data_IF_319455313628
#
_entry.id   IF_319455313628
#
_cell.length_a   1.000
_cell.length_b   1.000
_cell.length_c   1.000
_cell.angle_alpha   90.00
_cell.angle_beta   90.00
_cell.angle_gamma   90.00
#
_symmetry.space_group_name_H-M   'P 1'
#
loop_
_entity.id
_entity.type
_entity.pdbx_description
1 polymer ?
#
# COMPACT_ATOMS: atom_id res chain seq x y z
N UNK A 1 -15.52 -32.03 -7.01
CA UNK A 1 -14.63 -31.14 -8.16
C UNK A 1 -14.98 -29.94 -7.92
N UNK A 2 -13.98 -29.07 -7.82
CA UNK A 2 -14.36 -27.60 -7.76
C UNK A 2 -14.43 -26.72 -9.58
N UNK A 3 -15.12 -25.82 -9.74
CA UNK A 3 -15.13 -25.46 -11.30
C UNK A 3 -13.65 -24.78 -11.57
N UNK A 4 -12.54 -24.37 -10.67
CA UNK A 4 -11.16 -24.37 -10.99
C UNK A 4 -11.21 -25.63 -11.82
N UNK A 5 -11.02 -26.74 -11.04
CA UNK A 5 -10.19 -28.03 -11.56
C UNK A 5 -10.80 -28.52 -12.73
N UNK A 6 -12.45 -28.09 -13.20
CA UNK A 6 -12.11 -28.49 -14.33
C UNK A 6 -12.28 -27.54 -15.74
N UNK A 7 -12.15 -25.65 -15.33
CA UNK A 7 -11.39 -24.92 -15.40
C UNK A 7 -9.82 -25.62 -16.59
N UNK A 8 -9.29 -25.79 -14.96
CA UNK A 8 -7.68 -26.48 -15.44
C UNK A 8 -7.00 -27.67 -16.22
N UNK A 9 -8.13 -28.76 -15.76
CA UNK A 9 -8.33 -29.92 -16.72
C UNK A 9 -8.90 -29.90 -18.40
N UNK A 10 -9.80 -28.72 -18.57
CA UNK A 10 -9.97 -28.23 -19.80
C UNK A 10 -8.44 -27.46 -20.75
N UNK A 11 -7.72 -26.99 -19.90
CA UNK A 11 -5.78 -26.29 -19.84
C UNK A 11 -4.75 -26.79 -19.82
N UNK A 12 -4.85 -28.13 -20.22
CA UNK A 12 -3.43 -29.36 -19.36
C UNK A 12 -2.23 -28.73 -19.30
N UNK A 13 -1.96 -27.93 -20.54
CA UNK A 13 -0.67 -27.02 -21.10
C UNK A 13 0.13 -26.36 -19.79
N UNK A 14 -1.04 -25.97 -19.16
CA UNK A 14 -0.14 -24.91 -17.91
C UNK A 14 0.26 -26.00 -16.38
N UNK A 15 1.86 -25.91 -16.46
CA UNK A 15 1.84 -26.74 -14.70
C UNK A 15 1.46 -25.61 -13.48
N UNK A 16 1.43 -24.19 -13.85
CA UNK A 16 1.65 -23.28 -12.74
C UNK A 16 -0.21 -22.77 -12.62
N UNK A 17 -0.52 -23.27 -12.88
CA UNK A 17 -2.19 -23.53 -12.37
C UNK A 17 -2.55 -24.31 -11.25
N UNK A 18 -1.45 -25.05 -10.55
CA UNK A 18 -1.72 -25.90 -9.34
C UNK A 18 -1.65 -24.72 -8.33
N UNK A 19 -1.46 -23.33 -8.12
CA UNK A 19 -1.59 -22.86 -6.90
C UNK A 19 -3.23 -22.67 -6.45
N UNK A 20 -3.86 -22.63 -7.84
CA UNK A 20 -5.37 -21.93 -7.33
C UNK A 20 -6.67 -23.63 -7.30
N UNK A 21 -5.69 -25.06 -7.60
CA UNK A 21 -6.22 -25.95 -7.19
C UNK A 21 -6.51 -26.24 -5.60
N UNK A 22 -5.77 -25.49 -4.33
CA UNK A 22 -5.64 -25.69 -3.07
C UNK A 22 -6.44 -24.53 -2.66
N UNK A 23 -7.06 -23.76 -3.52
CA UNK A 23 -8.52 -22.54 -2.87
C UNK A 23 -9.41 -23.65 -2.58
N UNK A 24 -9.58 -24.20 -0.99
CA UNK A 24 -10.78 -24.92 -1.30
C UNK A 24 -11.76 -23.30 -0.44
N UNK A 25 -12.65 -23.07 -1.14
CA UNK A 25 -14.02 -21.99 -1.34
C UNK A 25 -14.40 -21.85 -0.23
N UNK A 26 -14.25 -21.91 1.07
CA UNK A 26 -14.30 -21.73 2.22
C UNK A 26 -14.23 -20.67 3.01
N UNK A 27 -13.16 -19.61 2.60
CA UNK A 27 -12.80 -18.23 3.39
C UNK A 27 -13.47 -17.22 2.42
N UNK A 28 -14.18 -17.32 1.04
CA UNK A 28 -15.04 -16.24 0.64
C UNK A 28 -16.61 -16.79 0.89
N UNK A 29 -16.96 -16.03 1.98
CA UNK A 29 -18.68 -16.08 2.16
C UNK A 29 -19.42 -16.54 0.85
N UNK A 30 -18.94 -16.84 0.11
CA UNK A 30 -19.94 -17.69 -1.00
C UNK A 30 -20.16 -19.14 -0.94
N UNK A 31 -20.62 -20.35 -0.39
CA UNK A 31 -20.46 -21.33 -0.64
C UNK A 31 -20.97 -21.90 -2.21
N UNK A 32 -20.07 -21.32 -3.01
CA UNK A 32 -20.75 -22.03 -4.60
C UNK A 32 -19.21 -22.14 -5.14
N UNK A 33 -19.35 -22.61 -6.35
CA UNK A 33 -18.22 -22.56 -7.41
C UNK A 33 -17.66 -21.50 -7.83
N UNK A 34 -16.36 -20.88 -7.63
CA UNK A 34 -15.85 -19.40 -7.88
C UNK A 34 -16.09 -19.77 -9.54
N UNK A 35 -16.90 -18.56 -9.49
CA UNK A 35 -16.79 -17.59 -11.61
C UNK A 35 -15.67 -17.20 -12.06
N UNK A 36 -14.83 -17.49 -13.09
CA UNK A 36 -13.96 -16.62 -13.85
C UNK A 36 -14.76 -15.96 -14.33
N UNK A 37 -13.87 -14.23 -14.54
CA UNK A 37 -14.27 -13.66 -15.78
C UNK A 37 -13.39 -13.23 -16.23
N UNK A 38 -13.39 -12.58 -17.19
CA UNK A 38 -12.09 -11.65 -17.78
C UNK A 38 -12.11 -10.31 -17.43
N UNK A 39 -10.96 -9.54 -16.74
CA UNK A 39 -10.93 -8.81 -16.26
C UNK A 39 -11.26 -7.22 -17.16
N UNK A 40 -11.10 -7.62 -18.81
CA UNK A 40 -11.67 -6.79 -19.58
C UNK A 40 -12.74 -5.88 -19.79
N UNK A 41 -13.48 -7.25 -19.28
CA UNK A 41 -15.38 -6.25 -20.16
C UNK A 41 -16.06 -6.44 -18.85
N UNK A 42 -15.51 -6.26 -17.62
CA UNK A 42 -16.63 -6.61 -16.65
C UNK A 42 -16.87 -5.58 -15.33
N UNK A 43 -17.91 -4.66 -15.57
CA UNK A 43 -18.37 -3.86 -14.81
C UNK A 43 -18.85 -1.97 -15.28
N UNK A 44 -18.76 -1.56 -15.11
CA UNK A 44 -19.13 0.08 -15.03
C UNK A 44 -17.48 0.61 -15.22
N UNK A 45 -17.28 1.30 -15.85
CA UNK A 45 -16.19 2.08 -15.79
C UNK A 45 -15.63 2.72 -14.03
N UNK A 46 -14.86 2.68 -13.34
CA UNK A 46 -14.84 2.09 -12.01
C UNK A 46 -15.25 3.37 -11.89
N UNK A 47 -16.03 3.81 -10.72
CA UNK A 47 -16.07 4.79 -10.27
C UNK A 47 -14.33 5.39 -8.82
N UNK A 48 -13.29 5.62 -9.77
CA UNK A 48 -12.44 6.02 -8.75
C UNK A 48 -13.16 7.53 -7.80
N UNK A 49 -12.90 7.62 -6.68
CA UNK A 49 -13.53 8.68 -6.24
C UNK A 49 -12.71 9.77 -6.02
N UNK A 50 -11.45 9.40 -6.59
CA UNK A 50 -10.16 10.30 -6.47
C UNK A 50 -9.31 10.77 -8.14
N UNK A 51 -9.37 11.94 -8.69
CA UNK A 51 -8.40 12.09 -10.22
C UNK A 51 -9.06 11.31 -11.03
N UNK A 52 -8.39 11.78 -11.88
CA UNK A 52 -8.21 11.73 -13.68
C UNK A 52 -8.69 10.51 -14.38
N UNK A 53 -9.74 10.61 -15.15
CA UNK A 53 -10.50 9.32 -16.06
C UNK A 53 -9.70 8.47 -16.47
N UNK A 54 -9.73 7.49 -15.95
CA UNK A 54 -8.70 5.90 -16.45
C UNK A 54 -9.51 5.70 -17.31
N UNK A 55 -8.89 5.68 -18.43
CA UNK A 55 -9.47 4.79 -19.87
C UNK A 55 -9.83 3.16 -19.43
N UNK A 56 -11.09 2.72 -19.30
CA UNK A 56 -11.09 1.53 -19.07
C UNK A 56 -10.64 0.50 -20.70
N UNK A 57 -9.89 -0.42 -20.27
CA UNK A 57 -9.21 -1.15 -21.46
C UNK A 57 -10.36 -1.80 -22.38
N UNK A 58 -10.47 -1.83 -23.40
CA UNK A 58 -10.94 -3.12 -24.54
C UNK A 58 -10.07 -3.83 -24.74
N UNK A 59 -11.02 -4.82 -25.24
CA UNK A 59 -9.98 -5.98 -26.26
C UNK A 59 -9.19 -5.54 -27.34
N UNK A 60 -9.72 -4.61 -27.79
CA UNK A 60 -9.17 -4.46 -28.82
C UNK A 60 -7.94 -2.77 -28.73
N UNK A 61 -8.22 -2.06 -27.57
CA UNK A 61 -6.82 -1.30 -26.79
C UNK A 61 -5.77 -2.15 -26.60
N UNK A 62 -5.82 -3.36 -25.67
CA UNK A 62 -4.93 -3.98 -25.13
C UNK A 62 -4.40 -5.23 -26.12
N UNK A 63 -5.03 -5.59 -27.59
CA UNK A 63 -4.09 -5.78 -28.51
C UNK A 63 -3.10 -5.10 -29.47
N UNK A 64 -4.00 -4.16 -29.26
CA UNK A 64 -3.01 -2.97 -30.22
C UNK A 64 -1.63 -2.46 -29.42
N UNK A 65 -2.53 -2.47 -27.60
CA UNK A 65 -1.04 -2.21 -26.82
C UNK A 65 -0.05 -3.34 -26.74
N UNK A 66 -0.24 -4.35 -26.28
CA UNK A 66 0.42 -5.40 -26.04
C UNK A 66 1.13 -6.00 -27.38
N UNK A 67 1.15 -5.99 -29.02
CA UNK A 67 1.37 -6.28 -29.89
C UNK A 67 3.14 -5.65 -29.98
N UNK A 68 3.46 -6.92 -30.53
CA UNK A 68 4.97 -6.69 -30.64
C UNK A 68 6.12 -6.36 -29.20
N UNK A 69 5.36 -6.54 -27.68
CA UNK A 69 5.55 -6.84 -26.78
C UNK A 69 5.92 -7.76 -25.80
N UNK A 70 7.34 -8.32 -25.91
CA UNK A 70 7.41 -9.58 -24.83
C UNK A 70 6.88 -9.73 -23.70
N UNK A 71 6.05 -10.17 -23.30
CA UNK A 71 5.68 -10.31 -21.91
C UNK A 71 6.37 -11.21 -21.30
N UNK A 72 7.16 -10.50 -20.28
CA UNK A 72 8.24 -11.57 -19.27
C UNK A 72 7.37 -11.92 -18.00
N UNK A 73 7.18 -13.15 -18.03
CA UNK A 73 6.02 -13.97 -16.97
C UNK A 73 7.24 -13.64 -15.50
N UNK A 74 6.32 -13.73 -14.10
CA UNK A 74 6.98 -13.62 -13.10
C UNK A 74 8.01 -15.20 -12.87
N UNK A 75 9.25 -15.23 -12.58
CA UNK A 75 9.81 -16.10 -12.32
C UNK A 75 9.42 -17.47 -11.33
N UNK A 76 8.41 -17.06 -10.33
CA UNK A 76 8.03 -17.38 -9.15
C UNK A 76 6.25 -16.73 -8.64
N UNK A 77 5.12 -17.83 -8.37
CA UNK A 77 3.83 -17.03 -8.15
C UNK A 77 4.20 -15.66 -6.99
N UNK A 78 3.24 -14.85 -7.64
CA UNK A 78 3.41 -13.45 -6.23
C UNK A 78 2.25 -13.36 -5.91
N UNK A 79 1.68 -13.11 -4.49
CA UNK A 79 0.70 -12.58 -4.26
C UNK A 79 0.89 -10.94 -3.47
N UNK A 80 0.18 -10.28 -4.53
CA UNK A 80 0.04 -8.72 -4.01
C UNK A 80 -1.18 -8.19 -3.28
N UNK A 81 -0.93 -7.92 -2.03
CA UNK A 81 -1.97 -7.57 -0.67
C UNK A 81 -1.80 -5.97 -0.82
N UNK A 82 -2.28 -5.13 -0.69
CA UNK A 82 -2.48 -3.75 -0.45
C UNK A 82 -2.97 -2.78 0.36
N UNK A 83 -2.73 -1.69 0.94
CA UNK A 83 -3.98 -1.17 1.54
C UNK A 83 -4.94 -1.05 2.67
N UNK A 84 -4.15 -2.18 3.80
CA UNK A 84 -4.28 -2.29 4.87
C UNK A 84 -4.83 -1.91 6.05
N UNK A 85 -4.16 -0.69 5.79
CA UNK A 85 -5.06 0.44 6.98
C UNK A 85 -5.09 -0.31 8.40
N UNK A 86 -3.71 -0.93 9.04
CA UNK A 86 -4.15 -1.06 10.44
C UNK A 86 -5.30 -1.81 10.69
N UNK A 87 -6.02 -2.66 9.16
CA UNK A 87 -6.64 -4.19 9.49
C UNK A 87 -6.08 -5.31 9.23
N UNK A 88 -5.90 -6.04 10.54
CA UNK A 88 -4.83 -6.98 11.05
C UNK A 88 -6.20 -8.63 10.51
N UNK A 89 -7.25 -8.10 10.82
CA UNK A 89 -8.43 -9.07 10.60
C UNK A 89 -8.67 -8.99 8.57
N UNK A 90 -8.53 -8.24 8.14
CA UNK A 90 -8.75 -7.97 6.52
C UNK A 90 -7.10 -8.31 6.09
N UNK A 91 -6.30 -8.43 6.75
CA UNK A 91 -4.74 -9.06 5.89
C UNK A 91 -4.72 -10.34 6.21
N UNK A 92 -5.25 -11.09 7.58
CA UNK A 92 -5.49 -12.85 7.10
C UNK A 92 -6.73 -13.01 6.15
N UNK A 93 -7.77 -12.26 5.94
CA UNK A 93 -8.68 -12.47 5.56
C UNK A 93 -8.46 -13.05 4.16
N UNK A 94 -7.76 -11.90 3.63
CA UNK A 94 -6.88 -11.64 2.27
C UNK A 94 -6.18 -12.56 1.89
N UNK A 95 -5.30 -13.16 2.75
CA UNK A 95 -4.40 -14.38 2.39
C UNK A 95 -5.23 -15.57 2.43
N UNK A 96 -6.26 -15.74 3.41
CA UNK A 96 -7.24 -17.10 3.56
C UNK A 96 -7.58 -17.22 2.34
N UNK A 97 -8.48 -16.44 2.03
CA UNK A 97 -9.18 -15.88 0.11
C UNK A 97 -8.58 -16.44 -0.20
N UNK A 98 -7.38 -15.93 -0.72
CA UNK A 98 -6.42 -16.62 -1.82
C UNK A 98 -5.67 -17.86 -1.82
N UNK A 99 -6.04 -18.77 -0.69
CA UNK A 99 -5.54 -19.93 -0.42
C UNK A 99 -4.11 -20.07 -0.09
N UNK A 100 -3.12 -18.51 0.56
CA UNK A 100 -1.98 -18.63 0.83
C UNK A 100 -1.55 -18.77 2.45
N UNK A 101 -2.99 -19.19 2.99
CA UNK A 101 -2.24 -19.42 4.29
C UNK A 101 -3.25 -20.60 4.29
N UNK A 102 -3.07 -21.01 5.62
CA UNK A 102 -4.26 -22.11 6.24
C UNK A 102 -4.30 -21.49 7.84
N UNK A 103 -5.04 -21.80 8.75
CA UNK A 103 -5.55 -21.66 10.51
C UNK A 103 -5.45 -22.66 10.41
N UNK A 104 -4.34 -23.18 11.14
CA UNK A 104 -3.96 -24.75 12.21
C UNK A 104 -5.03 -24.64 13.13
N UNK A 105 -5.65 -26.26 12.99
CA UNK A 105 -6.54 -26.39 13.99
C UNK A 105 -7.72 -25.68 14.41
N UNK A 106 -7.89 -24.30 13.75
CA UNK A 106 -9.35 -24.00 13.55
C UNK A 106 -10.13 -24.52 13.00
N UNK A 107 -11.60 -24.10 13.58
CA UNK A 107 -12.52 -25.06 13.02
C UNK A 107 -13.52 -24.19 12.72
N UNK A 108 -13.14 -22.54 13.15
CA UNK A 108 -14.49 -21.71 12.82
C UNK A 108 -13.71 -20.42 12.49
N UNK A 109 -13.69 -19.88 10.94
CA UNK A 109 -12.55 -18.66 10.85
C UNK A 109 -13.59 -17.52 10.55
N UNK A 110 -15.03 -17.29 11.24
CA UNK A 110 -15.60 -16.18 11.07
C UNK A 110 -15.40 -15.04 12.20
N UNK A 111 -15.11 -15.52 12.65
CA UNK A 111 -14.08 -14.31 13.98
C UNK A 111 -12.78 -14.88 13.70
N UNK A 112 -11.99 -13.88 13.13
CA UNK A 112 -10.31 -13.51 13.04
C UNK A 112 -9.79 -13.03 14.04
N UNK A 113 -10.38 -12.25 14.99
CA UNK A 113 -10.17 -11.52 15.76
C UNK A 113 -9.38 -12.21 16.97
N UNK A 114 -10.70 -14.06 17.25
CA UNK A 114 -10.05 -14.68 18.08
C UNK A 114 -8.87 -15.69 17.95
N UNK A 115 -8.29 -15.60 17.11
CA UNK A 115 -7.30 -16.60 16.45
C UNK A 115 -6.08 -15.62 16.53
N UNK A 116 -5.11 -16.57 17.11
CA UNK A 116 -3.78 -15.86 17.68
C UNK A 116 -2.77 -15.86 15.91
N UNK A 117 -2.05 -14.95 15.39
CA UNK A 117 -1.21 -14.90 14.68
C UNK A 117 -0.75 -16.54 14.28
N UNK A 118 0.26 -16.87 15.32
CA UNK A 118 0.46 -18.17 15.47
C UNK A 118 0.16 -19.68 14.41
N UNK A 119 -1.63 -19.28 14.74
CA UNK A 119 -2.05 -20.17 14.18
C UNK A 119 -2.07 -20.23 12.08
N UNK A 120 -1.72 -19.08 11.90
CA UNK A 120 -1.84 -19.27 10.00
C UNK A 120 -0.31 -19.47 9.84
N UNK A 121 -0.57 -20.33 8.86
CA UNK A 121 0.90 -21.13 8.16
C UNK A 121 0.47 -20.91 6.78
N UNK A 122 1.66 -20.41 6.48
CA UNK A 122 1.57 -20.52 4.12
C UNK A 122 1.56 -22.36 4.26
N UNK A 123 0.63 -21.79 3.08
CA UNK A 123 -0.44 -23.44 2.46
C UNK A 123 1.08 -24.01 1.78
N UNK A 124 1.40 -24.84 0.81
CA UNK A 124 2.46 -25.03 -0.09
C UNK A 124 2.54 -24.40 -0.83
N UNK A 125 1.70 -23.60 -1.31
CA UNK A 125 2.08 -22.72 -2.74
C UNK A 125 2.15 -21.40 -2.06
N UNK A 126 1.61 -21.15 -0.93
CA UNK A 126 1.89 -19.66 0.21
C UNK A 126 3.73 -20.00 -0.07
N UNK A 127 4.48 -21.46 0.44
CA UNK A 127 5.70 -21.13 0.43
C UNK A 127 6.43 -20.87 -0.40
N UNK A 128 5.92 -21.36 -1.89
CA UNK A 128 6.71 -21.08 -2.98
C UNK A 128 6.31 -19.82 -3.72
N UNK A 129 5.05 -18.77 -2.74
CA UNK A 129 4.94 -17.48 -3.13
C UNK A 129 5.82 -16.21 -2.55
N UNK A 130 5.90 -15.44 -3.60
CA UNK A 130 6.56 -14.18 -3.29
C UNK A 130 5.62 -12.99 -2.92
N UNK A 131 5.72 -12.45 -1.51
CA UNK A 131 4.54 -11.60 -1.17
C UNK A 131 5.02 -10.17 -1.29
N UNK A 132 3.69 -9.37 -1.83
CA UNK A 132 4.31 -7.98 -2.19
C UNK A 132 3.59 -7.69 -1.44
N UNK A 133 3.70 -6.73 -0.63
CA UNK A 133 2.79 -5.62 0.35
C UNK A 133 2.93 -4.61 0.05
N UNK A 134 1.97 -3.99 -0.94
CA UNK A 134 1.91 -2.48 -1.96
C UNK A 134 1.45 -1.37 -0.48
N UNK A 135 2.30 -1.26 0.55
CA UNK A 135 2.44 -0.11 1.37
C UNK A 135 0.74 0.30 2.29
N UNK A 136 0.76 1.18 2.79
CA UNK A 136 -0.07 2.04 3.31
C UNK A 136 -0.47 0.69 4.66
N UNK A 137 0.23 0.22 5.32
CA UNK A 137 0.36 -0.65 6.65
C UNK A 137 -0.27 0.54 7.63
N UNK A 138 -0.20 1.72 7.80
CA UNK A 138 -0.68 2.72 8.78
C UNK A 138 -1.99 3.11 8.67
N UNK A 139 -2.40 3.70 9.18
CA UNK A 139 -3.99 4.80 9.38
C UNK A 139 -4.76 4.36 9.18
N UNK A 140 -5.61 4.84 9.34
CA UNK A 140 -7.38 4.81 9.34
C UNK A 140 -7.74 3.63 9.94
N UNK A 141 -7.76 2.24 9.95
CA UNK A 141 -8.26 1.05 10.37
C UNK A 141 -7.98 1.01 11.67
N UNK A 142 -8.30 -0.03 12.69
CA UNK A 142 -8.67 -0.40 13.84
C UNK A 142 -7.69 -0.17 15.04
N UNK A 143 -6.42 -0.64 14.07
CA UNK A 143 -5.34 -1.12 15.17
C UNK A 143 -4.33 -1.74 14.21
N UNK A 144 -2.87 -0.81 14.46
CA UNK A 144 -1.41 -0.64 13.83
C UNK A 144 -0.85 -1.79 14.63
N UNK A 145 -0.83 -1.46 15.71
CA UNK A 145 0.19 -3.09 16.61
C UNK A 145 -0.03 -4.10 16.39
N UNK A 146 -1.15 -4.89 16.18
CA UNK A 146 -2.09 -6.04 15.56
C UNK A 146 -1.74 -6.25 14.20
N UNK A 147 -1.76 -5.24 13.77
CA UNK A 147 -1.42 -5.48 12.02
C UNK A 147 0.04 -6.22 11.61
N UNK A 148 0.95 -4.75 12.56
CA UNK A 148 2.10 -5.14 12.36
C UNK A 148 2.70 -6.21 12.87
N UNK A 149 2.41 -7.02 14.28
CA UNK A 149 2.60 -7.98 14.56
C UNK A 149 1.74 -9.27 13.76
N UNK A 150 0.83 -8.96 13.39
CA UNK A 150 0.57 -10.10 12.26
C UNK A 150 1.14 -10.19 11.05
N UNK A 151 1.33 -9.37 10.50
CA UNK A 151 2.50 -9.42 9.38
C UNK A 151 4.29 -9.85 9.81
N UNK A 152 5.05 -9.35 11.04
CA UNK A 152 5.93 -9.78 11.70
C UNK A 152 5.55 -11.57 11.80
N UNK A 153 4.71 -11.64 12.21
CA UNK A 153 4.51 -13.46 12.98
C UNK A 153 4.47 -13.95 11.29
N UNK A 154 3.75 -14.00 10.09
CA UNK A 154 3.95 -14.34 8.83
C UNK A 154 5.38 -14.07 8.47
N UNK A 155 5.70 -13.26 8.61
CA UNK A 155 7.30 -13.15 7.93
C UNK A 155 8.44 -14.07 8.74
N UNK A 156 8.37 -14.36 9.99
CA UNK A 156 8.61 -15.28 11.03
C UNK A 156 8.70 -17.12 10.27
N UNK A 157 7.75 -17.13 9.53
CA UNK A 157 7.22 -18.75 8.60
C UNK A 157 8.52 -18.64 7.81
N UNK A 158 9.32 -17.61 6.99
CA UNK A 158 10.14 -17.74 6.47
C UNK A 158 9.81 -17.80 4.97
N UNK A 159 8.49 -16.84 4.88
CA UNK A 159 8.24 -16.75 3.52
C UNK A 159 8.98 -15.41 2.67
N UNK A 160 9.31 -15.21 1.72
CA UNK A 160 9.74 -14.59 0.84
C UNK A 160 8.96 -13.26 0.63
N UNK A 161 8.96 -12.00 1.12
CA UNK A 161 8.20 -10.29 0.81
C UNK A 161 8.62 -9.51 0.96
N UNK A 162 8.22 -8.95 0.08
CA UNK A 162 8.89 -7.29 -0.60
C UNK A 162 7.86 -6.04 0.41
N UNK A 163 7.98 -5.41 1.31
CA UNK A 163 7.35 -4.19 2.30
C UNK A 163 7.51 -3.13 0.89
N UNK A 164 6.33 -2.37 -0.02
CA UNK A 164 6.80 -0.78 -0.09
C UNK A 164 6.11 -0.47 0.46
N UNK A 165 6.63 1.10 0.27
CA UNK A 165 6.36 2.46 0.88
C UNK A 165 5.40 3.14 0.27
N UNK A 166 3.91 2.89 1.31
CA UNK A 166 2.93 3.61 1.14
C UNK A 166 2.87 5.42 1.42
N UNK A 167 1.83 6.05 0.82
CA UNK A 167 2.09 7.40 1.86
C UNK A 167 1.77 7.62 2.81
N UNK A 168 1.07 6.82 3.82
CA UNK A 168 0.74 6.55 5.35
C UNK A 168 2.35 6.30 6.06
N UNK A 169 2.75 5.03 5.50
CA UNK A 169 3.84 4.86 6.31
C UNK A 169 4.58 6.09 5.87
N UNK A 170 5.06 6.42 4.56
CA UNK A 170 6.22 7.51 4.95
C UNK A 170 5.78 8.77 5.85
N UNK A 171 4.80 9.12 5.71
CA UNK A 171 4.38 9.96 6.39
C UNK A 171 4.74 9.65 7.78
N UNK A 172 4.52 8.78 8.58
CA UNK A 172 4.26 8.05 9.85
C UNK A 172 5.88 7.99 10.23
N UNK A 173 6.23 7.61 9.42
CA UNK A 173 8.25 7.33 9.53
C UNK A 173 8.75 8.64 9.90
N UNK A 174 8.21 9.87 8.73
CA UNK A 174 8.73 11.15 8.80
C UNK A 174 8.11 11.63 9.75
N UNK A 175 6.75 11.97 9.97
CA UNK A 175 6.40 12.54 11.61
C UNK A 175 6.92 12.12 13.18
N UNK A 176 7.28 10.46 13.06
CA UNK A 176 7.89 10.40 14.27
C UNK A 176 9.10 10.61 14.10
N UNK A 177 10.07 10.52 13.18
CA UNK A 177 11.87 10.99 12.98
C UNK A 177 11.91 12.42 12.94
N UNK A 178 10.92 12.97 12.75
CA UNK A 178 11.48 14.57 12.33
C UNK A 178 10.28 15.61 13.50
N UNK A 179 9.63 14.68 14.54
CA UNK A 179 8.60 15.45 15.43
C UNK A 179 9.06 17.06 16.25
N UNK A 180 10.46 16.36 16.04
CA UNK A 180 11.17 17.57 16.62
C UNK A 180 12.19 18.63 16.55
N UNK A 181 12.11 18.32 14.52
CA UNK A 181 12.79 19.32 13.55
C UNK A 181 12.32 20.94 13.90
N UNK A 182 13.84 21.66 13.95
CA UNK A 182 13.74 23.22 13.78
C UNK A 182 13.96 23.95 12.38
N UNK A 183 14.42 22.95 11.59
CA UNK A 183 13.91 23.62 10.08
C UNK A 183 12.91 23.66 9.62
N UNK A 184 12.53 24.89 8.99
CA UNK A 184 10.93 25.20 8.32
C UNK A 184 10.51 24.19 7.48
N UNK A 185 11.42 23.87 6.85
CA UNK A 185 10.93 22.26 5.61
C UNK A 185 10.64 21.22 6.33
N UNK A 186 10.96 21.21 7.80
CA UNK A 186 10.76 19.68 8.61
C UNK A 186 9.72 19.83 9.43
N UNK A 187 9.68 21.04 10.15
CA UNK A 187 9.28 21.37 11.37
C UNK A 187 7.91 21.61 11.82
N UNK A 188 6.60 20.98 10.84
CA UNK A 188 5.62 20.72 10.42
C UNK A 188 5.49 19.08 10.45
N UNK A 189 5.97 18.26 9.89
CA UNK A 189 5.85 16.88 9.55
C UNK A 189 5.17 16.14 10.49
N UNK A 190 5.45 16.14 11.99
CA UNK A 190 4.63 15.83 13.26
C UNK A 190 3.37 15.98 12.63
N UNK A 191 2.40 17.26 13.14
CA UNK A 191 1.36 17.93 12.93
C UNK A 191 0.78 17.42 11.62
N UNK A 192 1.90 17.03 10.59
CA UNK A 192 1.19 16.81 9.08
C UNK A 192 0.54 15.54 9.05
N UNK A 193 1.01 14.54 9.51
CA UNK A 193 0.39 13.13 10.19
C UNK A 193 -0.82 13.17 10.97
N UNK A 194 -1.41 14.18 11.19
CA UNK A 194 -2.90 14.60 11.65
C UNK A 194 -2.98 13.53 12.39
N UNK A 195 -4.94 13.94 12.92
CA UNK A 195 -5.81 13.16 13.41
C UNK A 195 -5.94 11.54 13.16
N UNK A 196 -5.47 11.06 12.03
CA UNK A 196 -5.73 9.63 11.56
C UNK A 196 -4.61 8.66 12.33
N UNK A 197 -2.95 9.43 12.85
CA UNK A 197 -2.35 8.37 13.30
C UNK A 197 -2.23 8.78 14.79
N UNK A 198 -3.40 9.42 15.17
CA UNK A 198 -3.33 9.79 17.15
C UNK A 198 -3.87 7.59 17.39
N UNK A 199 -4.20 7.46 16.42
CA UNK A 199 -4.70 5.58 16.70
C UNK A 199 -3.82 4.62 17.13
N UNK A 200 -2.33 5.09 16.75
CA UNK A 200 -1.15 4.47 16.43
C UNK A 200 -0.70 4.58 17.96
N UNK A 201 -0.50 6.32 18.54
CA UNK A 201 -0.47 6.92 19.46
C UNK A 201 -1.06 6.36 20.89
N UNK A 202 -2.22 6.33 20.64
CA UNK A 202 -3.10 5.87 21.39
C UNK A 202 -2.96 4.37 22.08
N UNK A 203 -2.87 3.47 20.86
CA UNK A 203 -2.65 1.95 21.02
C UNK A 203 -0.91 1.64 21.91
N UNK A 204 0.28 2.29 21.24
CA UNK A 204 1.47 2.56 22.11
C UNK A 204 0.84 2.96 23.69
N UNK A 205 0.45 3.82 23.46
CA UNK A 205 0.59 4.70 24.85
C UNK A 205 -0.45 3.57 26.09
N UNK A 206 -1.40 3.05 25.09
CA UNK A 206 -1.77 1.46 26.27
C UNK A 206 -1.13 0.87 26.63
N UNK A 207 -0.40 0.17 25.71
CA UNK A 207 0.12 -1.13 25.70
C UNK A 207 1.64 -0.59 26.63
N UNK A 208 2.11 -0.11 26.86
CA UNK A 208 3.70 0.27 26.76
C UNK A 208 3.18 1.69 28.33
N UNK A 209 2.75 2.70 28.38
CA UNK A 209 3.02 3.42 29.27
C UNK A 209 1.64 3.58 30.26
N UNK A 210 0.45 3.40 30.30
CA UNK A 210 -1.23 2.99 30.55
C UNK A 210 -0.62 3.47 32.28
N UNK A 211 0.25 2.27 32.85
CA UNK A 211 0.88 2.29 34.36
C UNK A 211 1.91 3.15 34.86
N UNK A 212 2.42 4.26 34.23
CA UNK A 212 3.49 5.12 34.50
C UNK A 212 2.70 6.47 35.40
N UNK A 213 3.72 6.90 36.19
CA UNK A 213 3.31 8.15 36.64
C UNK A 213 3.44 9.90 36.00
N UNK A 214 1.81 9.60 35.59
CA UNK A 214 1.65 10.66 35.11
C UNK A 214 2.26 12.51 35.51
N UNK A 215 2.72 12.55 36.60
CA UNK A 215 2.97 13.54 37.45
C UNK A 215 4.46 13.81 36.40
N UNK A 216 5.36 12.89 35.68
CA UNK A 216 6.67 12.80 34.98
C UNK A 216 6.32 13.20 33.46
N UNK A 217 4.91 13.39 33.34
CA UNK A 217 4.25 13.92 31.67
C UNK A 217 4.58 15.32 31.71
N UNK A 218 5.36 16.41 30.33
CA UNK A 218 5.23 17.24 29.86
C UNK A 218 4.32 18.05 30.01
N UNK A 219 3.86 19.44 30.70
CA UNK A 219 3.03 20.34 30.11
C UNK A 219 2.76 20.31 29.27
N UNK A 220 1.03 20.05 28.45
CA UNK A 220 0.38 20.27 27.03
C UNK A 220 1.13 21.82 26.79
N UNK A 221 1.60 22.61 27.22
CA UNK A 221 2.00 23.86 26.63
C UNK A 221 3.45 23.75 26.12
N UNK A 222 4.47 23.28 27.04
CA UNK A 222 5.86 22.44 26.63
C UNK A 222 5.45 21.64 25.56
N UNK A 223 4.87 21.15 25.63
CA UNK A 223 4.46 20.03 24.24
C UNK A 223 4.31 20.35 23.15
N UNK A 224 3.43 21.92 23.10
CA UNK A 224 3.25 22.55 22.11
C UNK A 224 4.26 23.19 21.15
N UNK A 225 5.41 23.77 22.36
CA UNK A 225 6.96 24.53 21.65
C UNK A 225 7.71 23.50 21.29
N UNK A 226 7.32 21.89 21.75
CA UNK A 226 7.97 21.20 21.49
C UNK A 226 7.58 20.71 19.87
N UNK A 227 6.33 20.58 19.65
CA UNK A 227 5.75 19.23 18.27
C UNK A 227 5.14 20.38 17.75
N UNK A 228 5.00 21.35 17.86
CA UNK A 228 4.22 21.98 16.84
C UNK A 228 4.95 23.61 15.68
N UNK A 229 4.91 23.95 15.25
CA UNK A 229 5.47 24.63 14.34
C UNK A 229 5.33 25.74 15.15
N UNK A 230 6.21 27.08 15.41
CA UNK A 230 6.35 28.06 16.11
C UNK A 230 5.29 28.77 15.23
N UNK A 231 5.20 30.34 15.75
CA UNK A 231 4.62 31.22 14.44
C UNK A 231 5.12 31.92 13.76
N UNK A 232 6.70 32.10 13.63
CA UNK A 232 7.25 32.41 12.57
C UNK A 232 7.09 31.31 11.38
N UNK A 233 7.02 29.82 11.28
CA UNK A 233 7.17 29.05 10.84
C UNK A 233 5.90 29.33 9.68
N UNK A 234 4.67 30.43 9.44
CA UNK A 234 3.72 30.29 8.69
C UNK A 234 4.43 31.18 7.77
N UNK A 235 5.40 32.22 8.05
CA UNK A 235 6.42 32.93 7.41
C UNK A 235 7.24 32.92 6.68
N UNK A 236 8.18 31.63 7.42
CA UNK A 236 9.01 31.11 6.89
C UNK A 236 9.00 29.90 6.22
N UNK A 237 8.30 28.97 5.95
CA UNK A 237 7.71 28.04 5.13
C UNK A 237 7.75 28.42 3.45
N UNK A 238 7.12 29.35 2.96
CA UNK A 238 6.86 29.96 2.36
C UNK A 238 7.99 30.12 1.25
N UNK A 239 8.93 30.68 1.99
CA UNK A 239 10.10 31.51 1.43
C UNK A 239 11.34 30.08 1.16
N UNK A 240 11.13 29.06 1.98
CA UNK A 240 12.05 28.17 2.21
C UNK A 240 11.66 27.19 1.27
N UNK A 241 10.25 27.20 1.09
CA UNK A 241 9.51 25.74 -0.28
C UNK A 241 9.69 26.68 -1.46
N UNK A 242 9.75 27.82 -1.97
CA UNK A 242 10.02 28.35 -2.92
C UNK A 242 10.60 27.43 -4.17
N UNK A 243 10.71 27.40 -5.21
CA UNK A 243 11.48 27.02 -6.37
C UNK A 243 11.24 25.57 -6.30
N UNK A 244 10.75 24.69 -5.08
CA UNK A 244 10.94 23.13 -5.01
C UNK A 244 9.28 22.96 -4.89
N UNK A 245 8.50 23.87 -4.21
CA UNK A 245 7.30 23.58 -4.61
C UNK A 245 6.09 24.78 -5.03
N UNK A 246 5.12 24.30 -5.95
CA UNK A 246 4.32 25.30 -6.51
C UNK A 246 3.60 26.30 -5.08
N UNK A 247 3.42 27.44 -5.69
CA UNK A 247 2.68 28.33 -4.90
C UNK A 247 1.63 28.16 -4.40
N UNK A 248 1.06 27.31 -5.14
CA UNK A 248 -0.70 26.69 -4.51
C UNK A 248 -0.74 25.74 -3.48
N UNK A 249 0.14 24.83 -3.77
CA UNK A 249 0.83 23.85 -2.87
C UNK A 249 1.20 24.21 -1.39
N UNK A 250 2.08 25.56 -1.52
CA UNK A 250 2.56 26.40 -0.31
C UNK A 250 1.51 26.70 0.39
N UNK A 251 0.33 27.59 -0.30
CA UNK A 251 -0.68 28.24 0.23
C UNK A 251 -1.17 27.30 1.25
N UNK A 252 -1.54 25.57 0.35
CA UNK A 252 -3.02 24.99 0.78
C UNK A 252 -1.91 23.94 1.99
N UNK A 253 -0.37 24.22 1.95
CA UNK A 253 0.42 23.75 3.21
C UNK A 253 -0.30 24.12 4.00
N UNK A 254 0.27 25.75 4.14
CA UNK A 254 0.23 26.81 5.78
C UNK A 254 -0.98 26.31 6.00
N UNK A 255 -2.37 26.22 5.23
CA UNK A 255 -4.02 26.60 5.53
C UNK A 255 -3.45 25.07 6.21
N UNK A 256 -3.33 23.78 5.69
CA UNK A 256 -4.05 22.54 6.31
C UNK A 256 -3.00 22.00 7.45
N UNK A 257 -2.02 22.88 8.11
CA UNK A 257 -0.79 22.99 8.88
C UNK A 257 -1.80 23.23 10.03
N UNK A 258 -2.22 24.66 10.12
CA UNK A 258 -3.42 25.06 11.01
C UNK A 258 -4.58 24.02 11.44
N UNK A 259 -5.09 23.88 10.72
CA UNK A 259 -6.23 22.88 10.69
C UNK A 259 -6.09 21.81 11.91
N UNK A 260 -4.55 21.27 11.19
CA UNK A 260 -4.23 20.60 11.72
C UNK A 260 -3.48 20.25 13.09
N UNK A 261 -2.93 21.15 13.46
CA UNK A 261 -3.01 21.56 15.03
C UNK A 261 -4.28 21.24 15.81
N UNK A 262 -4.99 22.09 15.54
CA UNK A 262 -6.48 22.25 16.46
C UNK A 262 -6.99 20.13 16.06
N UNK A 263 -7.28 19.94 15.22
CA UNK A 263 -7.64 18.52 14.99
C UNK A 263 -6.76 17.40 15.40
N UNK A 264 -5.58 17.59 15.60
CA UNK A 264 -4.51 16.46 16.18
C UNK A 264 -5.38 16.60 18.07
N UNK A 265 -4.74 18.06 18.49
CA UNK A 265 -5.26 18.54 19.80
C UNK A 265 -6.26 17.62 20.13
N UNK A 266 -7.53 18.07 19.35
CA UNK A 266 -9.01 17.84 19.55
C UNK A 266 -8.88 16.27 19.97
N UNK A 267 -8.38 15.77 18.96
CA UNK A 267 -8.34 14.03 18.78
C UNK A 267 -7.39 13.51 19.83
N UNK A 268 -6.57 13.82 20.48
CA UNK A 268 -5.73 13.62 21.96
C UNK A 268 -6.86 13.62 22.45
N UNK A 269 -7.16 14.86 23.38
CA UNK A 269 -8.50 15.03 24.21
C UNK A 269 -9.27 14.07 24.10
N UNK A 270 -9.89 13.73 23.12
CA UNK A 270 -10.87 12.91 22.36
C UNK A 270 -10.52 11.52 23.09
N UNK A 271 -9.48 11.17 22.93
CA UNK A 271 -8.76 9.90 23.08
C UNK A 271 -8.42 9.46 24.45
N UNK A 272 -9.06 10.46 25.26
CA UNK A 272 -8.60 10.74 26.85
C UNK A 272 -6.86 10.29 27.02
N UNK A 273 -5.83 11.05 26.01
CA UNK A 273 -4.87 11.97 26.26
C UNK A 273 -4.66 13.15 26.40
N UNK A 274 -3.61 13.30 27.70
CA UNK A 274 -2.78 14.48 27.23
C UNK A 274 -1.72 15.09 26.22
N UNK A 275 -1.68 16.00 26.14
CA UNK A 275 -0.09 16.31 24.84
C UNK A 275 0.79 15.71 25.53
N UNK A 276 0.64 15.65 26.65
CA UNK A 276 2.12 15.20 27.87
C UNK A 276 2.35 13.13 27.74
N UNK A 277 1.13 12.84 27.25
CA UNK A 277 0.64 11.56 27.35
C UNK A 277 1.26 11.48 25.52
N UNK A 278 0.89 11.90 24.50
CA UNK A 278 0.83 12.13 23.36
C UNK A 278 3.05 12.07 23.29
N UNK A 279 3.33 13.26 23.89
CA UNK A 279 4.48 13.31 23.67
C UNK A 279 5.52 11.77 24.38
N UNK A 280 4.64 11.44 25.53
CA UNK A 280 5.22 10.28 25.93
C UNK A 280 5.10 8.87 24.48
N UNK A 281 4.25 8.78 24.31
CA UNK A 281 3.67 7.62 23.27
C UNK A 281 4.54 7.87 22.25
N UNK A 282 5.23 9.06 21.34
CA UNK A 282 5.83 9.40 20.28
C UNK A 282 7.16 8.93 20.58
N UNK A 283 7.71 9.15 22.00
CA UNK A 283 9.21 9.03 22.87
C UNK A 283 9.31 7.11 22.93
N UNK A 284 7.99 6.86 22.80
CA UNK A 284 7.85 4.96 22.49
C UNK A 284 8.01 5.09 21.40
N UNK A 285 7.22 5.46 20.67
CA UNK A 285 7.46 5.10 19.03
C UNK A 285 8.50 5.29 18.41
N UNK A 286 9.49 6.26 19.17
CA UNK A 286 10.71 6.17 18.61
C UNK A 286 11.84 5.20 18.50
N UNK A 287 11.42 4.41 19.73
CA UNK A 287 12.24 3.51 20.03
C UNK A 287 11.92 2.58 19.41
N UNK A 288 10.45 1.96 19.02
CA UNK A 288 10.12 1.18 18.63
C UNK A 288 10.04 0.99 16.98
N UNK A 289 9.98 1.91 16.85
CA UNK A 289 10.12 2.13 14.83
C UNK A 289 11.12 2.68 14.24
N UNK A 290 12.30 3.72 14.92
CA UNK A 290 13.57 3.96 14.71
C UNK A 290 15.01 3.66 15.23
N UNK A 291 14.69 3.10 16.40
CA UNK A 291 15.69 2.89 17.18
C UNK A 291 16.55 1.02 16.86
N UNK A 292 17.40 1.06 16.26
CA UNK A 292 17.96 0.12 15.98
C UNK A 292 17.50 -1.40 17.03
N UNK A 293 17.12 -2.25 16.29
CA UNK A 293 16.42 -3.30 17.16
C UNK A 293 15.20 -3.19 17.79
N UNK A 294 14.52 -2.01 17.48
CA UNK A 294 13.48 -1.95 17.79
C UNK A 294 12.17 -3.09 16.94
N UNK A 295 10.91 -3.32 18.10
CA UNK A 295 10.43 -4.44 17.70
C UNK A 295 9.79 -4.21 16.21
N UNK A 296 9.75 -3.20 15.76
CA UNK A 296 8.27 -2.52 14.54
C UNK A 296 9.97 -1.93 13.84
N UNK A 297 10.88 -1.41 13.88
CA UNK A 297 11.91 -1.04 13.13
C UNK A 297 12.30 -1.47 11.84
N UNK A 298 11.60 -2.82 11.49
CA UNK A 298 11.66 -3.93 10.24
C UNK A 298 10.70 -3.04 9.50
N UNK A 299 9.56 -2.28 9.68
CA UNK A 299 9.00 -1.05 9.05
C UNK A 299 9.56 -0.87 7.92
N UNK A 300 10.10 0.20 8.64
CA UNK A 300 10.94 1.24 7.70
C UNK A 300 12.30 0.74 7.35
N UNK A 301 12.84 0.41 7.86
CA UNK A 301 14.09 -0.55 7.08
C UNK A 301 14.27 -1.06 6.15
N UNK A 302 12.76 -1.86 5.84
CA UNK A 302 12.66 -2.90 5.07
C UNK A 302 11.84 -2.74 3.77
N UNK A 303 10.78 -1.22 3.67
CA UNK A 303 10.12 -0.79 2.88
C UNK A 303 11.01 -0.10 1.70
N UNK A 304 10.40 -0.76 0.53
CA UNK A 304 10.90 -0.41 -0.82
C UNK A 304 10.26 0.61 -1.53
N UNK A 305 10.65 1.61 -2.41
CA UNK A 305 9.50 2.26 -3.03
C UNK A 305 9.50 1.68 -4.34
N UNK A 306 9.66 0.78 -4.57
CA UNK A 306 9.36 0.17 -5.91
C UNK A 306 9.91 -1.64 -6.16
N UNK A 307 9.37 -2.14 -6.59
CA UNK A 307 9.87 -3.61 -7.23
C UNK A 307 9.63 -4.55 -8.46
N UNK A 308 10.49 -4.85 -9.00
CA UNK A 308 10.25 -4.93 -10.30
C UNK A 308 10.40 -6.45 -10.61
N UNK A 309 8.72 -7.36 -11.44
CA UNK A 309 8.99 -8.69 -11.55
C UNK A 309 8.49 -8.71 -13.06
N UNK A 310 9.53 -9.32 -13.88
CA UNK A 310 9.76 -9.54 -15.76
C UNK A 310 9.09 -8.09 -15.75
N UNK A 311 7.48 -7.53 -16.73
CA UNK A 311 7.00 -6.70 -17.71
C UNK A 311 6.51 -6.31 -16.58
N UNK A 312 6.43 -6.62 -15.01
CA UNK A 312 5.84 -5.62 -13.67
C UNK A 312 6.36 -4.54 -12.92
N UNK A 313 6.00 -3.29 -12.71
CA UNK A 313 6.37 -2.92 -11.75
C UNK A 313 5.53 -2.72 -10.72
N UNK A 314 6.11 -3.05 -9.67
CA UNK A 314 5.13 -2.80 -8.54
C UNK A 314 5.54 -1.44 -7.60
N UNK A 315 4.69 -0.61 -7.50
CA UNK A 315 4.66 0.63 -6.75
C UNK A 315 3.26 0.80 -5.78
N UNK A 316 3.33 1.59 -4.88
CA UNK A 316 2.62 2.22 -4.11
C UNK A 316 1.37 3.10 -4.83
N UNK A 317 1.58 4.25 -5.68
CA UNK A 317 0.90 4.99 -6.18
C UNK A 317 1.03 5.17 -7.79
N UNK A 318 2.12 5.31 -8.05
CA UNK A 318 2.14 5.66 -9.57
C UNK A 318 3.74 5.72 -9.74
N UNK A 319 4.53 6.17 -11.27
CA UNK A 319 5.61 7.01 -11.92
C UNK A 319 5.31 8.05 -12.31
N UNK A 320 6.04 9.42 -12.63
CA UNK A 320 6.48 10.25 -13.09
C UNK A 320 7.22 10.15 -14.33
N UNK A 321 7.35 11.12 -15.23
CA UNK A 321 8.57 11.19 -16.40
C UNK A 321 10.16 11.07 -15.73
N UNK A 322 10.51 11.77 -14.42
CA UNK A 322 11.98 11.53 -13.85
C UNK A 322 11.98 10.22 -13.42
N UNK A 323 11.15 9.76 -12.80
CA UNK A 323 11.09 9.04 -12.19
C UNK A 323 11.51 7.50 -13.60
N UNK A 324 10.39 7.61 -14.02
CA UNK A 324 10.66 6.96 -15.12
C UNK A 324 12.16 6.80 -16.14
N UNK A 325 12.52 7.60 -16.47
CA UNK A 325 13.71 8.43 -17.24
C UNK A 325 14.98 7.34 -15.88
N UNK A 326 14.90 7.86 -14.21
CA UNK A 326 16.09 7.24 -13.40
C UNK A 326 16.29 5.56 -13.83
N UNK A 327 14.55 4.95 -13.97
CA UNK A 327 14.42 3.60 -14.02
C UNK A 327 15.29 2.81 -15.80
N UNK A 328 15.18 3.74 -16.06
CA UNK A 328 15.53 3.49 -17.95
C UNK A 328 17.31 3.49 -17.37
N UNK A 329 18.00 4.62 -17.14
CA UNK A 329 19.47 5.19 -17.80
C UNK A 329 20.02 4.42 -16.42
N UNK A 330 19.14 4.28 -15.29
CA UNK A 330 20.57 3.85 -13.90
C UNK A 330 19.61 2.68 -13.44
N UNK A 331 18.58 2.12 -13.57
CA UNK A 331 17.91 1.22 -12.87
C UNK A 331 17.29 1.02 -11.95
N UNK A 332 16.42 0.28 -11.57
CA UNK A 332 15.35 0.27 -10.39
C UNK A 332 15.94 0.41 -9.13
N UNK A 333 17.14 -0.24 -9.28
CA UNK A 333 18.07 -0.61 -7.93
C UNK A 333 18.36 0.96 -7.62
N UNK A 334 18.89 1.67 -7.91
CA UNK A 334 18.95 3.40 -7.83
C UNK A 334 18.15 3.96 -7.12
N UNK A 335 16.66 3.37 -8.08
CA UNK A 335 15.69 4.51 -7.45
C UNK A 335 15.11 4.11 -5.98
N UNK A 336 15.63 3.10 -5.42
CA UNK A 336 15.18 2.11 -4.14
C UNK A 336 16.20 2.95 -3.65
N UNK A 337 17.64 2.92 -4.03
CA UNK A 337 18.77 3.12 -3.26
C UNK A 337 18.43 4.77 -3.39
N UNK A 338 18.37 5.37 -3.91
CA UNK A 338 17.94 6.87 -3.24
C UNK A 338 17.26 7.48 -2.23
N UNK A 339 15.73 6.59 -2.62
CA UNK A 339 14.61 6.79 -1.23
C UNK A 339 15.10 6.27 -0.20
N UNK A 340 16.06 5.64 0.04
CA UNK A 340 16.75 4.89 1.22
C UNK A 340 17.78 6.67 1.96
N UNK A 341 18.20 7.19 1.00
CA UNK A 341 19.30 8.19 1.09
C UNK A 341 18.78 9.16 1.83
N UNK A 342 17.27 9.56 0.65
CA UNK A 342 16.63 10.98 0.38
C UNK A 342 15.95 10.59 2.07
N UNK A 343 15.19 9.44 2.63
CA UNK A 343 14.48 8.94 3.35
C UNK A 343 14.96 9.63 4.82
N UNK A 344 16.14 9.50 4.72
CA UNK A 344 17.64 9.49 6.01
C UNK A 344 17.88 11.56 5.65
N UNK A 345 18.34 11.64 4.86
CA UNK A 345 18.96 13.13 4.66
C UNK A 345 18.40 14.27 4.17
N UNK A 346 17.13 13.95 2.81
CA UNK A 346 16.48 15.00 2.49
C UNK A 346 14.80 14.50 2.28
N UNK A 347 14.02 14.44 3.42
CA UNK A 347 12.46 14.16 3.79
C UNK A 347 11.86 15.33 2.81
N UNK A 348 12.31 16.66 2.41
CA UNK A 348 11.31 18.04 2.20
C UNK A 348 11.64 17.24 0.38
N UNK A 349 12.75 16.81 0.05
CA UNK A 349 13.13 16.51 -1.57
C UNK A 349 12.07 15.51 -1.88
N UNK A 350 12.32 14.08 -0.82
CA UNK A 350 11.59 13.11 -0.79
C UNK A 350 10.38 12.92 -1.26
N UNK A 351 9.29 14.03 0.19
CA UNK A 351 8.13 14.22 0.01
C UNK A 351 7.61 15.45 -1.08
N UNK A 352 8.24 16.09 -2.18
CA UNK A 352 7.89 16.83 -2.70
C UNK A 352 8.16 16.53 -4.16
N UNK A 353 9.80 15.87 -4.01
CA UNK A 353 10.12 15.43 -5.81
C UNK A 353 9.68 14.20 -6.27
N UNK A 354 9.98 13.39 -7.37
CA UNK A 354 9.87 12.47 -7.83
C UNK A 354 9.56 11.09 -6.86
N UNK A 355 10.64 10.79 -6.71
CA UNK A 355 10.87 9.93 -5.36
C UNK A 355 8.97 9.89 -4.90
N UNK A 356 8.52 10.62 -3.95
CA UNK A 356 7.03 11.06 -3.38
C UNK A 356 6.44 10.89 -4.50
N UNK A 357 6.45 11.18 -5.46
CA UNK A 357 5.30 10.98 -6.73
C UNK A 357 4.61 9.13 -6.60
N UNK A 358 5.70 8.55 -6.54
CA UNK A 358 5.39 6.84 -6.57
C UNK A 358 4.96 6.45 -5.92
N UNK A 359 4.86 7.20 -4.32
CA UNK A 359 3.71 6.71 -3.39
C UNK A 359 2.83 7.40 -2.90
N UNK A 360 2.56 8.75 -4.03
CA UNK A 360 1.52 9.43 -3.58
C UNK A 360 0.62 10.16 -4.70
N UNK A 361 0.89 9.93 -6.12
CA UNK A 361 0.50 10.19 -7.16
C UNK A 361 -0.79 9.76 -7.35
N UNK A 362 -1.92 10.75 -7.67
CA UNK A 362 -3.13 10.53 -8.36
C UNK A 362 -2.92 10.83 -9.49
N UNK A 363 -1.94 11.57 -10.31
CA UNK A 363 -1.58 11.92 -11.82
C UNK A 363 -2.89 13.42 -12.17
N UNK A 364 -2.82 14.08 -10.63
CA UNK A 364 -3.37 15.25 -10.59
C UNK A 364 -2.31 16.42 -11.88
N UNK A 365 -3.20 17.08 -12.31
CA UNK A 365 -2.43 18.56 -12.59
C UNK A 365 -1.24 19.56 -11.56
N UNK A 366 -1.47 19.08 -10.11
CA UNK A 366 -0.26 19.45 -9.08
C UNK A 366 1.02 17.99 -9.21
N UNK A 367 0.46 16.85 -9.54
CA UNK A 367 1.09 16.15 -9.51
C UNK A 367 2.21 16.01 -10.49
N UNK A 368 3.71 15.58 -10.39
CA UNK A 368 4.52 15.48 -11.57
C UNK A 368 4.11 14.74 -12.58
N UNK A 369 4.36 15.03 -13.82
CA UNK A 369 3.48 14.04 -14.83
C UNK A 369 4.24 12.89 -15.50
N UNK A 370 3.11 12.19 -16.08
CA UNK A 370 3.70 10.76 -16.40
C UNK A 370 3.51 11.18 -18.14
N UNK A 371 4.35 11.34 -19.05
CA UNK A 371 3.46 11.45 -20.70
C UNK A 371 4.20 10.29 -21.18
N UNK A 372 3.98 10.76 -22.61
CA UNK A 372 4.83 10.03 -23.69
C UNK A 372 6.50 9.44 -23.40
N UNK A 373 6.80 10.30 -22.41
CA UNK A 373 8.28 10.08 -22.68
C UNK A 373 8.41 9.18 -21.64
N UNK A 374 8.18 9.26 -20.81
CA UNK A 374 8.14 8.32 -19.20
C UNK A 374 7.64 7.18 -19.58
N UNK A 375 6.17 6.75 -20.23
CA UNK A 375 5.96 5.47 -21.00
C UNK A 375 7.06 5.02 -22.24
N UNK A 376 7.71 5.66 -23.04
CA UNK A 376 8.95 4.92 -23.59
C UNK A 376 10.00 4.49 -22.90
N UNK A 377 10.47 5.49 -22.08
CA UNK A 377 11.13 4.79 -21.20
C UNK A 377 10.85 3.34 -20.46
N UNK A 378 10.05 3.48 -19.69
CA UNK A 378 9.70 2.24 -19.35
C UNK A 378 9.50 1.01 -19.75
N UNK A 379 8.75 1.50 -20.85
CA UNK A 379 8.60 0.08 -22.22
C UNK A 379 9.92 -0.06 -23.15
N UNK A 380 11.13 0.78 -23.12
CA UNK A 380 12.48 0.48 -23.62
C UNK A 380 13.03 -0.44 -22.41
N UNK A 381 12.75 -0.06 -21.10
CA UNK A 381 13.38 -1.64 -20.29
C UNK A 381 12.58 -2.60 -19.76
N UNK A 382 11.46 -2.88 -20.82
CA UNK A 382 10.82 -4.08 -20.53
C UNK A 382 9.46 -3.86 -19.34
N UNK A 383 9.20 -2.82 -19.06
CA UNK A 383 8.09 -2.45 -18.28
C UNK A 383 6.71 -2.11 -18.94
N UNK A 384 5.83 -3.12 -18.90
CA UNK A 384 4.75 -2.91 -19.71
C UNK A 384 3.43 -2.71 -18.91
N UNK A 385 3.30 -2.83 -17.69
CA UNK A 385 2.18 -2.67 -17.01
C UNK A 385 2.76 -2.31 -15.14
N UNK A 386 2.03 -1.52 -14.71
CA UNK A 386 2.18 -0.78 -13.22
C UNK A 386 1.00 -1.76 -12.34
N UNK A 387 1.14 -2.04 -11.13
CA UNK A 387 0.45 -3.16 -9.93
C UNK A 387 0.54 -2.23 -9.47
N UNK A 388 -0.48 -1.62 -8.37
CA UNK A 388 -0.75 -0.53 -7.09
C UNK A 388 -1.64 -0.49 -6.96
N UNK A 389 -1.28 0.04 -5.23
CA UNK A 389 -2.37 0.47 -4.95
C UNK A 389 -2.96 1.88 -4.45
N UNK A 390 -3.27 2.60 -3.19
CA UNK A 390 -3.66 3.81 -2.99
C UNK A 390 -4.87 4.50 -3.79
N UNK A 391 -4.70 4.11 -4.58
CA UNK A 391 -6.55 5.04 -5.52
C UNK A 391 -8.04 3.49 -4.72
N UNK A 392 -8.24 3.97 -4.02
CA UNK A 392 -9.73 3.35 -3.76
C UNK A 392 -10.40 3.07 -4.91
N UNK A 393 -10.91 1.67 -5.49
CA UNK A 393 -11.20 1.08 -6.61
C UNK A 393 -12.57 0.06 -5.99
N UNK A 394 -13.59 0.22 -6.08
CA UNK A 394 -15.03 -0.66 -5.87
C UNK A 394 -15.20 -1.57 -6.89
N UNK A 395 -15.92 -2.53 -6.22
CA UNK A 395 -16.52 -4.21 -6.67
C UNK A 395 -14.98 -4.77 -7.47
N UNK A 396 -13.92 -5.02 -6.28
CA UNK A 396 -12.83 -5.62 -6.21
C UNK A 396 -11.72 -5.09 -7.49
N UNK A 397 -10.64 -5.57 -7.87
CA UNK A 397 -9.55 -4.89 -8.47
C UNK A 397 -9.83 -4.38 -9.83
N UNK A 398 -9.19 -3.38 -10.42
CA UNK A 398 -9.10 -2.93 -11.85
C UNK A 398 -8.54 -2.71 -12.79
N UNK A 399 -8.50 -2.89 -14.00
CA UNK A 399 -7.25 -2.72 -14.66
C UNK A 399 -7.95 -1.75 -15.71
N UNK A 400 -6.72 -0.56 -16.12
CA UNK A 400 -7.15 0.70 -16.78
C UNK A 400 -5.87 1.11 -17.20
N UNK A 401 -6.30 2.04 -18.38
CA UNK A 401 -5.18 3.02 -18.68
C UNK A 401 -5.04 4.08 -18.34
N UNK A 402 -4.08 4.34 -17.82
CA UNK A 402 -3.64 6.06 -17.09
C UNK A 402 -2.28 6.32 -17.78
N UNK A 403 -2.52 7.52 -18.60
CA UNK A 403 -1.23 8.08 -19.29
C UNK A 403 -0.76 6.99 -20.58
N UNK A 404 -1.64 6.12 -20.88
CA UNK A 404 -1.27 5.44 -21.96
C UNK A 404 -0.40 3.97 -21.25
N UNK A 405 -0.22 4.30 -19.64
CA UNK A 405 0.38 2.82 -18.87
C UNK A 405 -0.47 2.34 -18.21
N UNK A 406 -0.54 0.52 -18.78
CA UNK A 406 -1.20 -0.25 -18.51
C UNK A 406 -1.30 -0.25 -17.02
N UNK A 407 -2.51 -0.38 -16.24
CA UNK A 407 -2.40 -0.37 -14.76
C UNK A 407 -3.35 -1.73 -13.87
N UNK A 408 -2.78 -2.02 -13.00
CA UNK A 408 -3.44 -2.99 -12.34
C UNK A 408 -4.05 -1.96 -10.96
N UNK A 409 -4.81 -1.55 -10.86
CA UNK A 409 -5.17 -1.17 -9.44
C UNK A 409 -5.87 -1.62 -8.58
N UNK A 410 -5.35 -2.13 -7.69
CA UNK A 410 -5.33 -3.13 -6.50
C UNK A 410 -6.25 -2.91 -4.90
N UNK A 411 -6.05 -1.40 -4.70
CA UNK A 411 -6.75 -0.81 -3.53
C UNK A 411 -8.11 -1.23 -3.74
N UNK A 412 -8.59 -2.36 -2.94
CA UNK A 412 -9.92 -2.63 -2.94
C UNK A 412 -10.85 -2.02 -1.61
N UNK A 413 -10.60 -1.49 -1.00
CA UNK A 413 -10.94 -0.77 0.35
C UNK A 413 -11.24 -1.93 1.21
N UNK A 414 -9.74 -2.96 1.45
CA UNK A 414 -10.20 -4.05 2.59
C UNK A 414 -10.31 -3.53 3.89
N UNK A 415 -9.90 -2.11 4.88
CA UNK A 415 -10.09 -2.31 5.92
C UNK A 415 -11.40 -1.66 5.90
N UNK A 416 -11.89 -1.75 7.62
CA UNK A 416 -13.37 -1.78 7.64
C UNK A 416 -13.54 -0.19 7.81
N UNK A 417 -12.79 0.71 8.09
CA UNK A 417 -12.90 2.08 8.89
C UNK A 417 -12.62 2.59 7.21
N UNK A 418 -12.42 2.54 5.75
CA UNK A 418 -12.83 2.99 4.65
C UNK A 418 -14.15 2.24 3.88
N UNK A 419 -14.30 1.21 4.14
CA UNK A 419 -15.63 0.49 4.34
C UNK A 419 -16.57 1.30 4.66
N UNK A 420 -16.76 1.51 6.01
CA UNK A 420 -17.66 2.61 6.47
C UNK A 420 -17.64 3.99 6.07
N UNK A 421 -16.38 4.30 5.56
CA UNK A 421 -16.52 5.45 4.82
C UNK A 421 -17.38 5.59 3.63
N UNK A 422 -16.41 4.66 2.75
CA UNK A 422 -17.61 4.50 1.57
C UNK A 422 -18.67 3.77 0.96
N UNK A 423 -18.80 3.40 2.64
CA UNK A 423 -20.88 2.99 2.42
C UNK A 423 -20.11 1.30 2.08
N UNK A 424 -19.58 0.54 1.93
CA UNK A 424 -19.48 -0.81 1.22
C UNK A 424 -19.48 -1.63 2.11
N UNK A 425 -20.37 -2.74 1.99
CA UNK A 425 -21.26 -3.47 3.03
C UNK A 425 -20.17 -4.81 3.54
N UNK A 426 -20.37 -5.39 4.44
CA UNK A 426 -19.59 -6.45 5.06
C UNK A 426 -18.04 -6.36 5.07
N UNK A 427 -17.14 -7.21 5.45
CA UNK A 427 -15.72 -7.26 5.33
C UNK A 427 -15.16 -7.28 4.27
N UNK A 428 -14.13 -7.15 4.22
CA UNK A 428 -13.70 -6.35 3.18
C UNK A 428 -11.97 -7.64 3.09
N UNK A 429 -11.71 -8.25 1.51
CA UNK A 429 -10.34 -8.77 1.40
C UNK A 429 -10.59 -8.61 -0.03
N UNK A 430 -8.93 -8.40 -0.05
CA UNK A 430 -8.43 -8.51 -1.87
C UNK A 430 -7.41 -8.95 -1.73
N UNK A 431 -6.86 -9.92 -3.18
CA UNK A 431 -5.56 -9.96 -3.62
C UNK A 431 -5.63 -10.34 -4.74
N UNK A 432 -4.43 -9.44 -5.52
CA UNK A 432 -3.77 -9.93 -6.76
C UNK A 432 -3.01 -11.01 -7.12
N UNK A 433 -3.06 -12.10 -7.80
CA UNK A 433 -2.18 -13.48 -7.72
C UNK A 433 -1.30 -13.04 -9.31
N UNK A 434 -0.27 -12.98 -9.46
CA UNK A 434 0.63 -13.53 -10.47
C UNK A 434 1.18 -14.76 -10.61
N UNK A 435 0.58 -15.46 -12.24
CA UNK A 435 0.91 -16.37 -12.27
C UNK A 435 2.36 -16.67 -12.75
N UNK A 436 3.39 -17.64 -12.89
CA UNK A 436 4.36 -17.65 -13.49
C UNK A 436 4.06 -18.25 -15.19
N UNK A 437 3.32 -18.44 -15.44
CA UNK A 437 2.59 -18.18 -17.45
C UNK A 437 2.37 -17.01 -17.77
N UNK A 438 2.12 -15.57 -16.30
CA UNK A 438 1.83 -14.01 -17.18
C UNK A 438 0.77 -14.12 -16.76
N UNK A 439 -0.35 -14.92 -16.37
CA UNK A 439 -1.72 -14.89 -15.73
C UNK A 439 -2.10 -13.84 -14.97
N UNK A 440 -2.85 -13.08 -14.54
CA UNK A 440 -3.07 -12.04 -13.31
C UNK A 440 -4.40 -12.56 -13.26
N UNK A 441 -4.58 -12.94 -11.79
CA UNK A 441 -5.89 -13.27 -11.22
C UNK A 441 -6.43 -11.51 -10.15
N UNK A 442 -7.72 -11.49 -10.32
CA UNK A 442 -7.70 -10.42 -8.93
C UNK A 442 -9.11 -11.41 -8.05
N UNK A 443 -8.62 -11.31 -6.66
CA UNK A 443 -9.68 -12.28 -6.08
C UNK A 443 -10.15 -11.09 -5.20
N UNK A 444 -11.50 -10.56 -4.85
CA UNK A 444 -11.89 -9.57 -3.78
C UNK A 444 -13.16 -10.31 -3.55
N UNK A 445 -13.67 -9.83 -2.34
CA UNK A 445 -14.78 -10.52 -1.92
C UNK A 445 -16.11 -9.17 -2.37
N UNK A 446 -15.63 -8.08 -2.69
CA UNK A 446 -16.71 -6.96 -3.64
C UNK A 446 -17.18 -7.72 -4.90
N UNK A 447 -16.44 -8.49 -5.32
CA UNK A 447 -17.05 -9.13 -6.77
C UNK A 447 -16.80 -10.51 -6.80
N UNK A 448 -18.24 -11.17 -7.51
CA UNK A 448 -18.52 -12.80 -7.08
C UNK A 448 -17.47 -13.91 -8.21
N UNK A 449 -17.18 -12.82 -8.73
CA UNK A 449 -16.36 -14.15 -9.71
C UNK A 449 -14.96 -13.32 -9.50
N UNK A 450 -13.73 -14.50 -10.20
CA UNK A 450 -12.55 -14.37 -9.92
C UNK A 450 -12.28 -13.53 -11.52
N UNK A 451 -11.26 -12.09 -11.18
CA UNK A 451 -11.39 -11.38 -12.42
C UNK A 451 -9.70 -11.88 -13.37
N UNK A 452 -9.68 -12.18 -13.75
CA UNK A 452 -8.62 -13.20 -14.88
C UNK A 452 -8.10 -11.97 -16.20
N UNK A 453 -6.70 -11.77 -16.04
CA UNK A 453 -6.02 -11.43 -17.19
C UNK A 453 -5.14 -12.47 -17.87
N UNK A 454 -5.18 -13.14 -19.17
CA UNK A 454 -4.11 -13.41 -19.70
C UNK A 454 -3.76 -12.71 -21.08
N UNK A 455 -2.32 -12.64 -20.88
CA UNK A 455 -1.64 -11.32 -21.62
C UNK A 455 -1.96 -12.39 -23.62
N UNK A 456 -1.79 -13.64 -23.19
CA UNK A 456 -1.79 -14.73 -24.64
C UNK A 456 -2.96 -14.46 -25.12
N UNK A 457 -4.48 -13.96 -24.59
CA UNK A 457 -5.63 -14.00 -25.21
C UNK A 457 -5.70 -12.59 -25.89
N UNK A 458 -4.66 -11.49 -26.33
CA UNK A 458 -4.91 -10.19 -26.29
C UNK A 458 -3.48 -9.96 -27.39
N UNK A 459 -3.11 -11.40 -27.88
CA UNK A 459 -2.34 -11.35 -28.62
C UNK A 459 -0.60 -11.42 -28.42
N UNK A 460 -0.11 -11.30 -26.87
CA UNK A 460 1.20 -11.11 -26.51
C UNK A 460 2.05 -12.24 -26.33
N UNK A 461 3.15 -12.48 -26.69
CA UNK A 461 3.70 -13.70 -26.30
C UNK A 461 4.17 -13.98 -24.86
N UNK A 462 4.79 -14.60 -24.07
CA UNK A 462 5.02 -14.45 -22.76
C UNK A 462 6.28 -15.84 -22.83
N UNK A 463 7.34 -14.62 -22.18
CA UNK A 463 8.56 -15.05 -22.35
C UNK A 463 8.77 -15.93 -20.74
N UNK A 464 9.30 -17.14 -20.32
CA UNK A 464 9.65 -16.90 -18.46
C UNK A 464 11.51 -16.16 -18.38
N UNK A 465 11.80 -15.99 -17.61
CA UNK A 465 12.47 -15.46 -17.03
C UNK A 465 13.83 -16.72 -16.64
#
# INVERSE_FOLDING_TARGET
>A
MSVVAEHLAQHPTSPSLHPLRAVETRAVGHGGLLEFESWVETGPPGLSNEGEAADTPTAFALRRYLRDKPWVAPSQPICFVTDLHADREAFWRSLLGAGMVSALDVVDLRDLSAIPDEAFEPTPIGRQTHFIFGGDLFDKGPANLPLLEAVSSFKKTGIRFTLLAGNHDVRTCLGIRFARATDPRLAHLFVRMGKKTMTLFKEVFDAHLAGGDRRERLSDESVREQLFPEPSWFEEFPRVAEGTVPPSRIEKEVRRVREKMEELEQRCHSLGMSLGDLHAALERCEQLFLEPGGEHAWVFEQMQLAHREGSLLFVHAGVDDVAAGWIRDQGLDFVCRRFHETLANDPFELYNGPLGNMFRTKYRDLDLPMSEAGLAALHGVGLYAIVHGHRNVFLGQHMNFRRGMLNFACDACVDINTRQIEGLPGEGSATTILATDGTIYGLSADHPAVKVFDPVDYGCWVTKV
#
